data_IF_054094219185
#
_entry.id   IF_054094219185
#
_cell.length_a   1.000
_cell.length_b   1.000
_cell.length_c   1.000
_cell.angle_alpha   90.00
_cell.angle_beta   90.00
_cell.angle_gamma   90.00
#
_symmetry.space_group_name_H-M   'P 1'
#
loop_
_entity.id
_entity.type
_entity.pdbx_description
1 polymer ?
#
# COMPACT_ATOMS: atom_id res chain seq x y z
N UNK A 1 34.36 0.60 4.66
CA UNK A 1 34.42 1.48 3.92
C UNK A 1 34.43 0.28 2.68
N UNK A 2 34.68 -0.24 1.38
CA UNK A 2 34.73 -0.99 0.67
C UNK A 2 35.85 -0.62 -0.23
N UNK A 3 36.46 -1.68 -0.67
CA UNK A 3 37.41 -1.96 -1.86
C UNK A 3 36.69 -2.53 -3.02
N UNK A 4 36.85 -1.28 -4.32
CA UNK A 4 36.57 -1.31 -5.72
C UNK A 4 37.20 -2.00 -6.55
N UNK A 5 37.17 -2.50 -7.32
CA UNK A 5 38.00 -2.95 -8.49
C UNK A 5 38.06 -1.96 -9.56
N UNK A 6 36.88 -1.07 -9.80
CA UNK A 6 36.32 -0.35 -11.22
C UNK A 6 35.05 0.40 -10.15
N UNK A 7 35.52 1.45 -10.02
CA UNK A 7 34.96 2.93 -9.57
C UNK A 7 32.91 2.58 -10.26
N UNK A 8 33.20 2.33 -11.22
CA UNK A 8 31.61 2.66 -12.32
C UNK A 8 31.11 1.24 -12.53
N UNK A 9 31.69 0.07 -11.58
CA UNK A 9 31.12 -1.26 -11.90
C UNK A 9 30.16 -1.02 -10.16
N UNK A 10 30.67 -0.75 -9.38
CA UNK A 10 29.77 -0.44 -7.87
C UNK A 10 30.13 -2.19 -7.59
N UNK A 11 31.07 -2.91 -7.84
CA UNK A 11 30.72 -4.45 -7.22
C UNK A 11 31.70 -4.01 -6.09
N UNK A 12 31.64 -4.07 -5.23
CA UNK A 12 32.97 -4.41 -3.77
C UNK A 12 33.80 -5.76 -3.87
N UNK A 13 34.86 -5.64 -4.50
CA UNK A 13 35.89 -6.80 -4.05
C UNK A 13 35.48 -7.13 -2.09
N UNK A 14 35.94 -6.30 -1.40
CA UNK A 14 36.05 -6.53 -0.41
C UNK A 14 35.01 -5.21 0.67
N UNK A 15 34.38 -5.71 1.79
CA UNK A 15 33.66 -4.89 2.62
C UNK A 15 34.25 -4.59 4.18
N UNK A 16 34.67 -3.28 4.64
CA UNK A 16 34.62 -3.67 6.27
C UNK A 16 33.99 -2.80 6.74
N UNK A 17 34.16 -3.29 8.23
CA UNK A 17 32.56 -2.89 9.01
C UNK A 17 33.19 -2.55 10.01
N UNK A 18 33.36 -1.14 10.97
CA UNK A 18 34.31 -1.26 12.71
C UNK A 18 35.39 -2.27 12.32
N UNK A 19 36.24 -2.54 11.54
CA UNK A 19 37.80 -2.86 11.30
C UNK A 19 37.24 -4.17 10.67
N UNK A 20 36.47 -5.04 10.84
CA UNK A 20 36.00 -6.07 10.49
C UNK A 20 35.83 -6.13 8.91
N UNK A 21 36.33 -7.80 8.35
CA UNK A 21 35.71 -7.70 6.97
C UNK A 21 34.59 -8.51 6.98
N UNK A 22 34.05 -7.87 6.39
CA UNK A 22 32.20 -8.64 6.62
C UNK A 22 31.93 -9.33 5.25
N UNK A 23 32.61 -8.70 3.90
CA UNK A 23 31.99 -9.24 2.88
C UNK A 23 33.73 -9.40 1.98
N UNK A 24 33.51 -10.51 1.08
CA UNK A 24 34.57 -10.82 0.40
C UNK A 24 33.96 -11.33 -1.12
N UNK A 25 34.27 -10.60 -1.90
CA UNK A 25 33.87 -11.45 -2.96
C UNK A 25 33.87 -13.11 -3.47
N UNK A 26 35.05 -13.35 -3.18
CA UNK A 26 35.13 -14.99 -2.64
C UNK A 26 34.58 -15.86 -1.81
N UNK A 27 34.10 -15.10 -0.93
CA UNK A 27 33.69 -15.85 0.35
C UNK A 27 32.20 -15.25 0.38
N UNK A 28 31.52 -14.38 -0.09
CA UNK A 28 30.52 -13.72 0.00
C UNK A 28 30.17 -12.90 1.41
N UNK A 29 29.46 -12.34 1.78
CA UNK A 29 29.11 -12.16 3.04
C UNK A 29 29.54 -12.66 4.57
N UNK A 30 29.90 -12.07 5.37
CA UNK A 30 30.11 -12.90 6.72
C UNK A 30 28.60 -13.28 7.42
N UNK A 31 28.39 -14.32 8.22
CA UNK A 31 27.29 -14.53 8.78
C UNK A 31 27.03 -13.74 9.61
N UNK A 32 25.89 -13.39 9.64
CA UNK A 32 25.87 -12.07 10.41
C UNK A 32 24.98 -12.82 11.66
N UNK A 33 25.36 -12.14 12.91
CA UNK A 33 24.32 -12.87 14.24
C UNK A 33 22.71 -12.52 14.14
N UNK A 34 21.71 -13.61 14.13
CA UNK A 34 20.36 -13.65 14.32
C UNK A 34 20.19 -12.75 14.81
N UNK A 35 19.21 -11.60 14.50
CA UNK A 35 18.88 -10.79 15.34
C UNK A 35 17.44 -11.17 15.49
N UNK A 36 16.63 -10.95 16.70
CA UNK A 36 15.34 -11.34 16.87
C UNK A 36 15.03 -10.05 17.56
N UNK A 37 13.79 -9.52 16.93
CA UNK A 37 12.78 -8.36 17.50
C UNK A 37 12.21 -8.46 18.97
N UNK A 38 11.54 -7.67 19.70
CA UNK A 38 10.81 -8.00 21.20
C UNK A 38 9.43 -8.18 20.20
N UNK A 39 9.07 -9.29 21.07
CA UNK A 39 7.54 -9.61 20.92
C UNK A 39 6.62 -8.78 20.07
N UNK A 40 6.34 -7.43 20.93
CA UNK A 40 5.45 -6.91 20.26
C UNK A 40 5.31 -6.43 19.07
N UNK A 41 6.85 -6.64 18.58
CA UNK A 41 7.03 -5.99 16.77
C UNK A 41 6.37 -6.91 15.98
N UNK A 42 5.95 -8.09 16.46
CA UNK A 42 5.04 -9.16 15.51
C UNK A 42 3.71 -9.61 15.56
N UNK A 43 3.10 -8.36 16.35
CA UNK A 43 1.77 -8.20 16.95
C UNK A 43 1.34 -6.80 16.47
N UNK A 44 1.69 -6.24 15.66
CA UNK A 44 1.07 -4.90 14.80
C UNK A 44 0.60 -4.45 14.59
N UNK A 45 -0.24 -5.78 14.13
CA UNK A 45 -1.48 -5.33 12.92
C UNK A 45 -2.85 -5.99 13.58
N UNK A 46 -3.63 -4.80 14.15
CA UNK A 46 -4.67 -5.30 15.31
C UNK A 46 -5.93 -4.43 14.82
N UNK A 47 -6.44 -4.79 13.79
CA UNK A 47 -7.54 -4.32 12.83
C UNK A 47 -8.98 -4.33 13.72
N UNK A 48 -9.69 -3.82 13.33
CA UNK A 48 -11.17 -3.51 14.03
C UNK A 48 -11.47 -4.92 12.66
N UNK A 49 -12.58 -5.64 13.45
CA UNK A 49 -13.45 -6.69 12.46
C UNK A 49 -14.09 -5.89 11.57
N UNK A 50 -13.99 -6.42 9.98
CA UNK A 50 -14.14 -5.93 9.25
C UNK A 50 -15.42 -7.06 8.37
N UNK A 51 -15.97 -6.66 7.41
CA UNK A 51 -17.10 -7.29 6.94
C UNK A 51 -17.15 -6.60 5.51
N UNK A 52 -18.13 -7.60 4.83
CA UNK A 52 -18.37 -6.79 3.27
C UNK A 52 -19.25 -5.48 3.08
N UNK A 53 -19.55 -5.45 4.21
CA UNK A 53 -20.69 -3.62 4.85
C UNK A 53 -19.51 -2.71 4.67
N UNK A 54 -18.40 -3.13 5.10
CA UNK A 54 -18.03 -1.77 5.27
C UNK A 54 -17.32 -1.18 4.12
N UNK A 55 -17.27 -1.89 2.84
CA UNK A 55 -17.28 -1.36 1.94
C UNK A 55 -18.37 -0.84 0.89
N UNK A 56 -19.50 -0.85 1.80
CA UNK A 56 -20.71 -0.08 1.26
C UNK A 56 -20.53 1.38 1.75
N UNK A 57 -19.86 2.72 0.99
CA UNK A 57 -20.07 3.83 1.13
C UNK A 57 -21.47 4.47 1.09
N UNK A 58 -22.31 5.07 2.27
CA UNK A 58 -23.43 5.69 1.78
C UNK A 58 -23.60 6.94 1.27
N UNK A 59 -24.59 7.05 0.91
CA UNK A 59 -25.11 8.53 -0.37
C UNK A 59 -25.71 9.31 0.54
N UNK A 60 -25.81 10.42 0.04
CA UNK A 60 -27.38 11.31 0.42
C UNK A 60 -28.36 11.33 0.25
N UNK A 61 -29.31 11.51 1.38
CA UNK A 61 -30.63 11.27 1.13
C UNK A 61 -31.40 11.17 0.00
N UNK A 62 -32.37 10.50 -0.98
CA UNK A 62 -32.81 10.83 -1.58
C UNK A 62 -31.88 11.05 -3.40
N UNK A 63 -30.20 11.34 -3.10
CA UNK A 63 -29.53 11.10 -3.81
C UNK A 63 -29.53 10.15 -5.14
N UNK A 64 -29.79 10.45 -6.53
CA UNK A 64 -29.36 9.68 -7.37
C UNK A 64 -28.05 9.10 -8.11
N UNK A 65 -27.47 9.94 -7.49
CA UNK A 65 -25.83 10.53 -8.37
C UNK A 65 -25.39 11.47 -7.14
N UNK A 66 -24.11 11.46 -7.30
CA UNK A 66 -23.43 12.04 -6.09
C UNK A 66 -21.77 12.57 -7.61
N UNK A 67 -20.82 13.52 -6.63
CA UNK A 67 -19.85 14.03 -7.42
C UNK A 67 -19.07 13.34 -6.21
N UNK A 68 -17.76 12.75 -6.39
CA UNK A 68 -17.04 12.10 -5.70
C UNK A 68 -15.46 12.56 -5.91
N UNK A 69 -14.47 13.30 -4.91
CA UNK A 69 -13.44 13.11 -4.98
C UNK A 69 -12.91 11.96 -5.48
N UNK A 70 -11.74 12.28 -6.27
CA UNK A 70 -10.74 10.84 -6.40
C UNK A 70 -9.43 11.48 -6.85
N UNK A 71 -8.48 10.59 -6.26
CA UNK A 71 -7.20 10.69 -6.50
C UNK A 71 -6.77 10.27 -7.74
N UNK A 72 -6.17 10.63 -8.73
CA UNK A 72 -6.26 10.52 -9.93
C UNK A 72 -4.38 10.30 -9.85
N UNK A 73 -3.47 8.87 -10.29
CA UNK A 73 -2.91 8.48 -10.28
C UNK A 73 -1.87 8.90 -11.39
N UNK A 74 -0.56 9.13 -11.40
CA UNK A 74 0.15 9.76 -12.70
C UNK A 74 1.08 8.56 -12.57
N UNK A 75 1.18 8.21 -13.95
CA UNK A 75 2.70 7.08 -14.18
C UNK A 75 4.24 8.06 -13.57
N UNK A 76 4.26 8.65 -13.89
CA UNK A 76 5.44 9.28 -13.62
C UNK A 76 6.13 9.96 -12.52
N UNK A 77 5.18 10.22 -11.23
CA UNK A 77 5.42 10.48 -10.22
C UNK A 77 4.41 10.13 -8.95
N UNK A 78 5.27 10.24 -7.66
CA UNK A 78 4.30 9.60 -6.49
C UNK A 78 3.12 10.97 -6.35
N UNK A 79 3.38 12.06 -7.24
CA UNK A 79 2.28 13.19 -6.48
C UNK A 79 0.57 12.53 -7.66
N UNK A 80 -0.65 13.04 -6.81
CA UNK A 80 -1.87 12.95 -7.03
C UNK A 80 -2.27 13.67 -7.91
N UNK A 81 -3.23 14.13 -8.62
CA UNK A 81 -4.03 15.07 -8.83
C UNK A 81 -5.73 15.06 -8.82
N UNK A 82 -6.08 15.60 -7.81
CA UNK A 82 -7.84 15.96 -7.66
C UNK A 82 -8.81 15.35 -9.24
N UNK A 83 -9.49 14.93 -8.99
CA UNK A 83 -10.40 14.47 -10.10
C UNK A 83 -12.01 14.46 -9.68
N UNK A 84 -13.26 14.90 -10.12
CA UNK A 84 -14.25 14.86 -9.92
C UNK A 84 -14.65 14.22 -10.50
N UNK A 85 -15.64 12.89 -9.75
CA UNK A 85 -16.27 12.03 -10.78
C UNK A 85 -17.53 11.87 -10.61
N UNK A 86 -18.56 12.01 -11.28
CA UNK A 86 -19.86 11.88 -10.59
C UNK A 86 -20.08 10.19 -10.57
N UNK A 87 -20.62 9.86 -9.64
CA UNK A 87 -20.79 8.30 -9.12
C UNK A 87 -22.63 7.97 -9.04
N UNK A 88 -23.10 7.16 -9.12
CA UNK A 88 -24.69 6.80 -8.83
C UNK A 88 -24.69 6.13 -8.15
N UNK A 89 -25.89 6.27 -7.15
CA UNK A 89 -26.43 6.12 -6.08
C UNK A 89 -27.21 5.00 -6.48
N UNK A 90 -27.38 3.68 -5.39
CA UNK A 90 -28.21 2.77 -5.64
C UNK A 90 -28.38 1.48 -4.18
N UNK A 91 -29.80 2.13 -3.84
CA UNK A 91 -30.16 1.40 -2.27
C UNK A 91 -29.55 2.53 -1.40
N UNK A 92 -29.30 3.49 -1.75
CA UNK A 92 -28.34 5.17 -0.63
C UNK A 92 -26.97 4.51 -0.50
N UNK A 93 -26.62 4.04 -1.45
CA UNK A 93 -25.08 3.88 -1.59
C UNK A 93 -24.67 4.31 -2.76
N UNK A 94 -22.94 4.51 -2.70
CA UNK A 94 -22.28 4.70 -3.55
C UNK A 94 -22.43 3.54 -4.61
N UNK A 95 -22.53 3.51 -5.93
CA UNK A 95 -22.29 2.35 -7.12
C UNK A 95 -20.85 2.52 -7.76
N UNK A 96 -19.93 2.52 -6.84
CA UNK A 96 -18.69 2.55 -7.25
C UNK A 96 -18.17 1.36 -8.14
N UNK A 97 -18.34 0.23 -8.13
CA UNK A 97 -18.03 -1.00 -9.03
C UNK A 97 -18.35 -0.64 -10.29
N UNK A 98 -17.69 -0.94 -11.39
CA UNK A 98 -17.98 0.00 -12.34
C UNK A 98 -18.13 1.26 -12.82
N UNK A 99 -17.75 2.18 -12.04
CA UNK A 99 -17.62 3.42 -12.47
C UNK A 99 -16.12 4.03 -13.17
N UNK A 100 -15.56 2.76 -12.77
CA UNK A 100 -13.82 3.03 -13.64
C UNK A 100 -12.70 4.09 -12.79
N UNK A 101 -13.92 3.83 -11.36
CA UNK A 101 -12.47 4.58 -9.87
C UNK A 101 -12.29 2.89 -8.70
N UNK A 102 -10.87 2.81 -8.48
CA UNK A 102 -10.81 1.71 -7.42
C UNK A 102 -10.93 2.60 -6.27
N UNK A 103 -12.21 1.72 -5.02
CA UNK A 103 -12.10 1.60 -3.61
C UNK A 103 -10.80 1.70 -2.63
N UNK A 104 -10.59 3.02 -2.35
CA UNK A 104 -9.51 2.82 -1.65
C UNK A 104 -9.54 3.06 0.14
N UNK A 105 -9.03 2.45 0.51
CA UNK A 105 -9.36 2.06 2.14
C UNK A 105 -7.99 2.37 3.03
N UNK A 106 -7.96 3.20 4.16
CA UNK A 106 -6.57 3.13 4.87
C UNK A 106 -7.46 3.08 6.60
N UNK A 107 -7.05 1.95 6.78
CA UNK A 107 -7.31 1.09 8.06
C UNK A 107 -6.57 1.28 9.17
N UNK A 108 -6.98 2.07 10.23
CA UNK A 108 -5.91 2.05 11.46
C UNK A 108 -5.59 0.90 11.89
N UNK A 109 -4.87 0.18 11.79
CA UNK A 109 -4.25 -0.82 11.91
C UNK A 109 -3.32 -1.19 12.85
N UNK A 110 -3.18 0.07 14.13
CA UNK A 110 -2.14 -0.10 15.75
C UNK A 110 -3.07 -0.39 16.76
N UNK A 111 -4.46 -0.55 16.87
CA UNK A 111 -5.27 -0.98 17.84
C UNK A 111 -5.92 0.43 18.51
N UNK A 112 -5.39 1.72 18.04
CA UNK A 112 -6.22 2.54 19.12
C UNK A 112 -7.15 3.21 18.88
N UNK A 113 -7.70 3.19 17.67
CA UNK A 113 -9.05 4.03 17.43
C UNK A 113 -9.74 3.11 16.32
N UNK A 114 -9.23 2.25 15.55
CA UNK A 114 -10.00 1.63 14.85
C UNK A 114 -10.71 1.97 13.35
N UNK A 115 -10.38 3.62 13.23
CA UNK A 115 -10.36 4.32 11.91
C UNK A 115 -10.38 3.73 10.57
N UNK A 116 -11.35 4.04 9.73
CA UNK A 116 -11.21 4.20 8.65
C UNK A 116 -11.48 5.18 7.65
N UNK A 117 -11.02 5.40 7.12
CA UNK A 117 -10.60 6.43 5.85
C UNK A 117 -10.69 5.82 4.60
N UNK A 118 -11.96 6.45 3.63
CA UNK A 118 -12.30 5.91 2.27
C UNK A 118 -11.99 7.06 1.49
N UNK A 119 -11.61 6.47 0.08
CA UNK A 119 -11.03 7.20 -1.04
C UNK A 119 -11.75 6.55 -1.99
N UNK A 120 -11.10 6.96 -3.46
CA UNK A 120 -11.09 6.56 -4.89
C UNK A 120 -9.88 6.77 -5.28
N UNK A 121 -9.80 6.03 -6.16
CA UNK A 121 -8.04 5.86 -7.06
C UNK A 121 -8.90 5.93 -8.32
N UNK A 122 -8.03 6.37 -9.32
CA UNK A 122 -7.90 6.19 -10.77
C UNK A 122 -6.74 7.07 -11.88
N UNK A 123 -6.64 6.35 -12.75
CA UNK A 123 -5.52 6.96 -13.65
C UNK A 123 -4.49 5.92 -13.89
N UNK A 124 -3.45 5.99 -13.40
CA UNK A 124 -2.34 5.04 -13.84
C UNK A 124 -2.12 4.48 -12.99
N UNK A 125 -3.13 3.60 -11.87
CA UNK A 125 -3.33 2.38 -10.88
C UNK A 125 -3.64 1.26 -12.16
N UNK A 126 -4.01 0.48 -10.86
CA UNK A 126 -4.62 -0.66 -10.88
C UNK A 126 -5.81 -0.72 -11.99
N UNK A 127 -6.36 -1.20 -12.99
CA UNK A 127 -7.59 -1.70 -13.70
C UNK A 127 -8.42 -2.89 -13.25
N UNK A 128 -7.86 -3.33 -12.45
CA UNK A 128 -8.76 -5.05 -11.97
C UNK A 128 -8.13 -5.42 -10.61
N UNK A 129 -8.56 -6.11 -9.77
CA UNK A 129 -7.73 -6.83 -8.89
C UNK A 129 -7.88 -6.10 -7.49
N UNK A 130 -6.55 -6.48 -6.45
CA UNK A 130 -6.67 -5.65 -5.38
C UNK A 130 -5.45 -5.73 -5.28
N UNK A 131 -4.72 -4.58 -4.54
CA UNK A 131 -3.69 -4.39 -3.75
C UNK A 131 -3.64 -3.95 -2.31
N UNK A 132 -2.70 -4.44 -1.24
CA UNK A 132 -2.90 -4.35 0.06
C UNK A 132 -1.49 -4.18 0.35
N UNK A 133 -1.30 -2.99 1.55
CA UNK A 133 -0.13 -2.89 2.38
C UNK A 133 -0.05 -2.76 3.53
N UNK A 134 0.89 -2.75 4.39
CA UNK A 134 0.96 -2.16 5.86
C UNK A 134 2.24 -0.95 5.90
N UNK A 135 3.10 -1.21 4.38
CA UNK A 135 4.05 -0.08 4.27
C UNK A 135 3.25 0.95 3.44
N UNK A 136 2.56 2.13 4.01
CA UNK A 136 2.17 3.25 3.59
C UNK A 136 2.46 4.28 4.68
N UNK A 137 3.33 5.16 3.48
CA UNK A 137 4.16 6.45 4.37
C UNK A 137 2.87 7.37 4.59
N UNK A 138 3.31 8.28 5.66
CA UNK A 138 4.21 7.96 6.91
C UNK A 138 3.30 7.02 8.22
N UNK A 139 2.16 6.93 7.91
CA UNK A 139 1.52 6.45 9.48
C UNK A 139 1.83 4.87 9.03
N UNK A 140 1.80 4.15 8.32
CA UNK A 140 1.96 3.20 8.01
C UNK A 140 0.76 1.86 8.29
N UNK A 141 -0.43 2.53 8.62
CA UNK A 141 -1.80 2.11 8.23
C UNK A 141 -1.88 1.18 7.20
N UNK A 142 -2.93 0.28 7.81
CA UNK A 142 -3.29 -0.46 6.22
C UNK A 142 -3.89 0.08 5.22
N UNK A 143 -3.35 0.18 4.16
CA UNK A 143 -4.08 0.41 2.93
C UNK A 143 -4.04 -0.23 1.71
N UNK A 144 -5.46 -0.28 1.51
CA UNK A 144 -6.07 -1.69 0.38
C UNK A 144 -6.92 -0.57 -0.49
N UNK A 145 -6.71 -0.95 -2.05
CA UNK A 145 -7.56 -0.66 -2.99
C UNK A 145 -7.74 -1.63 -4.02
N UNK A 146 -8.97 -1.35 -4.45
CA UNK A 146 -9.67 -3.00 -5.37
C UNK A 146 -10.54 -2.09 -5.96
N UNK A 147 -11.23 -3.54 -6.45
CA UNK A 147 -12.73 -3.36 -7.94
C UNK A 147 -13.51 -4.09 -7.37
N UNK A 148 -13.31 -5.48 -6.20
CA UNK A 148 -13.55 -6.36 -5.59
C UNK A 148 -13.89 -5.90 -3.75
N UNK A 149 -15.42 -5.80 -3.24
CA UNK A 149 -15.35 -5.87 -1.84
C UNK A 149 -14.51 -7.36 -1.40
N UNK A 150 -14.71 -8.55 -2.01
CA UNK A 150 -14.85 -10.20 -1.31
C UNK A 150 -13.29 -10.40 -1.34
N UNK A 151 -12.52 -9.60 -2.72
CA UNK A 151 -11.00 -9.93 -3.06
C UNK A 151 -9.94 -8.81 -1.19
N UNK A 152 -10.57 -7.27 -1.02
CA UNK A 152 -9.91 -6.35 -0.25
C UNK A 152 -10.03 -7.48 0.66
N UNK A 153 -11.51 -8.05 1.01
CA UNK A 153 -11.23 -8.48 2.52
C UNK A 153 -10.68 -9.46 2.43
N UNK A 154 -10.01 -10.04 1.85
CA UNK A 154 -9.41 -11.41 1.14
C UNK A 154 -7.89 -10.88 1.71
N UNK A 155 -7.54 -9.53 0.89
CA UNK A 155 -6.18 -8.88 1.19
C UNK A 155 -5.68 -8.13 2.57
N UNK A 156 -6.91 -7.44 3.33
CA UNK A 156 -7.12 -7.56 4.75
C UNK A 156 -6.76 -8.76 5.32
N UNK A 157 -7.24 -9.29 5.50
CA UNK A 157 -7.37 -10.41 6.35
C UNK A 157 -5.93 -11.12 6.36
N UNK A 158 -5.38 -11.64 4.99
CA UNK A 158 -4.16 -12.37 4.74
C UNK A 158 -3.11 -11.35 5.28
N UNK A 159 -3.00 -9.89 5.36
CA UNK A 159 -1.97 -8.74 5.86
C UNK A 159 -2.30 -9.36 7.58
N UNK A 160 -3.29 -9.54 8.07
CA UNK A 160 -3.61 -9.68 9.55
C UNK A 160 -3.04 -10.97 10.43
N UNK A 161 -3.43 -12.20 9.15
CA UNK A 161 -2.27 -13.63 9.12
C UNK A 161 -0.59 -13.32 9.55
N UNK A 162 -0.55 -12.50 8.54
CA UNK A 162 1.32 -12.04 8.10
C UNK A 162 1.47 -11.36 8.83
N UNK A 163 0.89 -10.81 9.76
CA UNK A 163 1.63 -9.11 10.63
C UNK A 163 2.42 -8.34 9.82
N UNK A 164 1.35 -8.15 8.46
CA UNK A 164 2.23 -7.13 7.67
C UNK A 164 2.55 -7.79 6.40
N UNK A 165 2.56 -6.65 5.59
CA UNK A 165 3.01 -7.11 4.31
C UNK A 165 2.77 -6.45 2.93
N UNK A 166 3.13 -6.91 2.08
CA UNK A 166 2.15 -6.24 0.61
C UNK A 166 2.08 -7.16 -0.61
N UNK A 167 0.88 -7.18 -0.65
CA UNK A 167 0.08 -8.35 -1.39
C UNK A 167 -0.93 -7.70 -2.40
N UNK A 168 -0.89 -8.93 -3.63
CA UNK A 168 -2.27 -8.51 -4.48
C UNK A 168 -3.05 -9.84 -5.02
N UNK A 169 -4.35 -8.99 -4.59
CA UNK A 169 -5.74 -10.41 -5.05
C UNK A 169 -6.00 -10.41 -6.47
N UNK A 170 -6.83 -11.16 -7.21
CA UNK A 170 -7.59 -11.27 -8.24
C UNK A 170 -8.26 -12.41 -8.18
N UNK A 171 -9.63 -12.43 -8.11
CA UNK A 171 -10.61 -13.57 -8.53
C UNK A 171 -10.50 -14.59 -7.25
N UNK A 172 -10.42 -14.26 -6.41
CA UNK A 172 -10.54 -15.00 -4.85
C UNK A 172 -9.22 -15.25 -4.75
N UNK A 173 -8.20 -15.21 -5.05
CA UNK A 173 -6.50 -15.76 -5.66
C UNK A 173 -5.47 -14.72 -4.95
N UNK A 174 -4.84 -15.11 -4.17
CA UNK A 174 -3.46 -14.25 -4.04
C UNK A 174 -2.60 -14.72 -4.71
N UNK A 175 -2.28 -13.58 -5.70
CA UNK A 175 -1.20 -13.62 -6.79
C UNK A 175 0.58 -13.74 -6.20
N UNK A 176 0.74 -12.64 -5.50
CA UNK A 176 1.90 -12.17 -5.19
C UNK A 176 1.61 -11.74 -3.48
N UNK A 177 2.72 -12.10 -2.91
CA UNK A 177 3.33 -11.37 -1.31
C UNK A 177 4.31 -11.20 -0.90
N UNK A 178 4.36 -10.38 -0.57
CA UNK A 178 5.57 -10.37 0.74
C UNK A 178 5.61 -10.15 2.25
N UNK A 179 5.65 -11.01 2.69
CA UNK A 179 5.14 -10.78 4.65
C UNK A 179 6.16 -9.51 5.00
N UNK A 180 5.92 -8.77 5.56
CA UNK A 180 6.70 -7.88 6.62
C UNK A 180 6.11 -8.23 7.89
N UNK A 181 6.48 -9.03 8.63
CA UNK A 181 6.09 -9.29 10.28
C UNK A 181 6.58 -8.32 10.90
N UNK A 182 7.49 -7.61 11.35
CA UNK A 182 8.65 -7.27 12.07
C UNK A 182 7.97 -5.55 11.77
N UNK A 183 7.17 -5.28 13.07
CA UNK A 183 6.11 -4.31 13.31
C UNK A 183 5.40 -3.88 11.57
N UNK A 184 5.04 -4.74 10.85
CA UNK A 184 4.50 -4.29 9.61
C UNK A 184 5.27 -4.07 8.46
N UNK A 185 6.30 -4.08 8.78
CA UNK A 185 7.33 -2.90 7.29
C UNK A 185 8.76 -4.35 7.07
N UNK A 186 9.38 -4.87 8.13
CA UNK A 186 10.80 -5.24 7.73
C UNK A 186 10.26 -7.19 7.66
N UNK A 187 11.31 -7.51 6.77
CA UNK A 187 11.22 -8.90 6.38
C UNK A 187 12.53 -9.53 7.33
N UNK A 188 12.50 -10.27 7.72
CA UNK A 188 13.15 -11.07 8.49
C UNK A 188 13.87 -12.55 7.64
N UNK A 189 13.69 -12.06 6.03
CA UNK A 189 14.31 -13.48 5.13
C UNK A 189 15.27 -12.63 4.50
N UNK A 190 16.43 -13.34 3.91
CA UNK A 190 17.59 -12.74 3.55
C UNK A 190 16.83 -11.60 2.28
N UNK A 191 18.04 -10.77 1.73
CA UNK A 191 18.18 -9.73 1.16
C UNK A 191 17.62 -10.41 -0.63
N UNK A 192 18.04 -11.47 -0.50
CA UNK A 192 17.56 -12.31 -1.93
C UNK A 192 16.09 -12.50 -2.31
N UNK A 193 15.87 -13.28 -1.09
CA UNK A 193 14.38 -13.94 -0.84
C UNK A 193 13.35 -12.45 -0.76
N UNK A 194 13.62 -11.62 0.28
CA UNK A 194 12.80 -10.28 -0.08
C UNK A 194 13.21 -9.76 -1.08
N UNK A 195 14.13 -9.23 -2.08
CA UNK A 195 14.24 -9.11 -3.46
C UNK A 195 13.18 -9.41 -4.11
N UNK A 196 13.30 -10.69 -4.64
CA UNK A 196 12.04 -11.72 -5.35
C UNK A 196 10.72 -11.58 -5.12
N UNK A 197 10.54 -11.88 -3.45
CA UNK A 197 9.09 -11.48 -3.03
C UNK A 197 8.32 -9.68 -3.53
N UNK A 198 9.60 -8.77 -3.28
CA UNK A 198 8.99 -7.64 -3.81
C UNK A 198 9.05 -7.55 -5.11
N UNK A 199 9.84 -8.37 -5.85
CA UNK A 199 9.56 -8.36 -7.64
C UNK A 199 8.43 -8.93 -8.33
N UNK A 200 7.93 -10.08 -7.13
CA UNK A 200 6.76 -11.05 -7.81
C UNK A 200 5.84 -9.91 -7.48
N UNK A 201 5.47 -9.50 -6.20
CA UNK A 201 4.72 -8.09 -6.43
C UNK A 201 4.51 -7.18 -7.33
N UNK A 202 5.63 -6.77 -7.54
CA UNK A 202 5.20 -5.08 -8.82
C UNK A 202 5.53 -5.57 -9.85
N UNK A 203 5.82 -7.05 -10.29
CA UNK A 203 4.95 -7.44 -11.16
C UNK A 203 3.59 -7.55 -11.57
N UNK A 204 2.87 -8.50 -10.39
CA UNK A 204 1.60 -8.53 -10.40
C UNK A 204 0.81 -7.14 -10.22
N UNK A 205 1.30 -6.27 -9.79
CA UNK A 205 0.80 -4.59 -9.90
C UNK A 205 0.61 -4.48 -11.24
N UNK A 206 1.88 -5.00 -11.88
CA UNK A 206 1.79 -4.74 -13.09
C UNK A 206 0.69 -5.27 -14.37
N UNK A 207 0.84 -6.82 -14.15
CA UNK A 207 -0.19 -7.68 -14.51
C UNK A 207 -1.44 -6.96 -14.46
N UNK A 208 -1.95 -6.19 -13.27
CA UNK A 208 -3.20 -6.27 -12.89
C UNK A 208 -3.52 -4.37 -13.46
N UNK A 209 -2.37 -4.18 -14.10
CA UNK A 209 -2.62 -2.63 -15.15
C UNK A 209 -2.14 -1.42 -14.36
N UNK A 210 -1.08 -1.43 -13.37
CA UNK A 210 -0.51 -0.39 -12.62
C UNK A 210 0.56 -0.09 -13.46
N UNK A 211 0.54 1.22 -14.08
CA UNK A 211 1.80 2.20 -14.89
C UNK A 211 2.24 2.95 -14.12
N UNK A 212 3.09 2.46 -13.70
CA UNK A 212 4.07 3.49 -12.56
C UNK A 212 5.62 3.06 -13.26
N UNK A 213 6.47 3.63 -13.03
CA UNK A 213 8.01 3.31 -12.84
C UNK A 213 8.39 2.57 -11.77
N UNK A 214 7.74 2.62 -10.36
CA UNK A 214 7.45 2.27 -9.11
C UNK A 214 6.45 2.08 -8.93
N UNK A 215 5.28 1.44 -9.18
CA UNK A 215 4.06 0.29 -8.51
C UNK A 215 4.48 0.71 -7.18
N UNK A 216 4.78 0.29 -6.22
CA UNK A 216 5.19 -0.39 -5.02
C UNK A 216 5.70 1.57 -3.76
N UNK A 217 5.96 1.76 -4.63
CA UNK A 217 6.45 3.73 -4.07
C UNK A 217 5.19 4.21 -4.67
N UNK A 218 4.41 4.43 -5.63
CA UNK A 218 3.14 5.03 -5.94
C UNK A 218 1.83 5.17 -5.16
N UNK A 219 2.12 3.50 -4.87
CA UNK A 219 0.64 2.73 -3.79
C UNK A 219 1.18 3.52 -2.68
N UNK A 220 2.15 3.07 -1.95
CA UNK A 220 2.68 3.42 -0.28
C UNK A 220 2.39 4.71 -0.36
N UNK A 221 3.13 5.91 -1.53
CA UNK A 221 2.85 7.37 -1.06
C UNK A 221 1.44 7.36 -1.25
N UNK A 222 0.14 7.09 -1.64
CA UNK A 222 -0.96 7.64 -1.37
C UNK A 222 -1.85 7.69 -0.09
N UNK A 223 -0.85 7.10 1.30
CA UNK A 223 -1.18 7.82 2.57
C UNK A 223 0.02 8.78 3.18
N UNK A 224 0.40 9.44 1.83
CA UNK A 224 1.78 10.86 2.64
C UNK A 224 0.69 12.31 2.41
N UNK A 225 0.52 12.30 3.47
CA UNK A 225 -0.01 13.87 3.39
C UNK A 225 0.71 14.62 3.48
N UNK A 226 1.51 14.90 2.73
CA UNK A 226 3.03 16.07 2.48
C UNK A 226 3.30 16.20 1.03
N UNK A 227 2.76 15.45 0.16
CA UNK A 227 3.00 15.27 -1.22
C UNK A 227 1.47 15.01 -2.03
N UNK A 228 1.30 16.34 -2.63
CA UNK A 228 0.45 17.09 -3.22
C UNK A 228 -0.65 15.77 -4.10
N UNK A 229 -1.94 16.05 -4.66
CA UNK A 229 -3.09 17.22 -3.97
C UNK A 229 -3.81 16.42 -2.84
N UNK A 230 -4.36 15.18 -2.87
CA UNK A 230 -5.04 14.49 -2.50
C UNK A 230 -4.48 13.29 -1.89
N UNK A 231 -4.62 13.12 -0.78
CA UNK A 231 -4.04 11.58 -0.09
C UNK A 231 -4.68 11.13 1.00
N UNK A 232 -4.87 9.85 1.21
CA UNK A 232 -5.77 8.96 2.07
C UNK A 232 -5.29 8.62 3.62
N UNK A 233 -5.74 9.50 4.51
CA UNK A 233 -5.48 8.08 5.74
C UNK A 233 -6.82 8.00 6.53
N UNK A 234 -6.43 7.35 7.70
CA UNK A 234 -7.13 6.64 8.47
C UNK A 234 -8.35 7.73 8.97
N UNK A 235 -8.02 8.99 8.80
CA UNK A 235 -9.17 9.98 8.88
C UNK A 235 -9.66 10.42 8.17
N UNK A 236 -9.25 9.75 6.95
CA UNK A 236 -10.41 10.35 5.68
C UNK A 236 -9.46 11.58 4.50
N UNK A 237 -10.00 11.55 3.54
CA UNK A 237 -8.89 12.21 2.14
C UNK A 237 -8.64 13.72 2.79
N UNK A 238 -7.51 14.21 2.24
CA UNK A 238 -6.56 15.35 2.75
C UNK A 238 -6.26 16.21 1.89
N UNK A 239 -6.61 17.04 1.83
CA UNK A 239 -5.89 18.41 0.77
C UNK A 239 -5.02 18.41 1.06
N UNK A 240 -3.65 18.28 0.42
CA UNK A 240 -2.34 18.62 1.30
C UNK A 240 -2.12 20.20 1.16
N UNK A 241 -2.38 20.82 -0.12
CA UNK A 241 -2.16 22.08 -0.15
C UNK A 241 -2.99 23.11 1.06
N UNK A 242 -4.34 22.77 1.10
CA UNK A 242 -4.59 23.37 2.67
C UNK A 242 -4.82 22.89 3.83
N UNK A 243 -3.77 21.18 3.59
CA UNK A 243 -3.47 21.20 5.10
C UNK A 243 -4.79 20.88 5.92
N UNK A 244 -5.63 20.47 5.33
CA UNK A 244 -7.20 19.74 5.86
C UNK A 244 -7.70 18.58 5.29
N UNK A 245 -8.37 17.97 6.17
CA UNK A 245 -9.44 17.04 5.66
C UNK A 245 -10.79 17.32 5.04
N UNK A 246 -10.85 17.11 3.98
CA UNK A 246 -12.03 17.18 2.87
C UNK A 246 -12.73 15.94 2.59
N UNK A 247 -14.25 16.28 2.43
CA UNK A 247 -15.50 15.15 2.86
C UNK A 247 -15.30 14.50 1.09
N UNK A 248 -14.84 13.57 1.32
CA UNK A 248 -15.28 12.29 -0.08
C UNK A 248 -16.24 12.81 -1.24
N UNK A 249 -17.31 13.34 -0.78
CA UNK A 249 -18.88 13.76 -1.46
C UNK A 249 -18.62 15.39 -1.74
N UNK A 250 -18.94 15.97 -3.04
CA UNK A 250 -18.84 16.98 -3.31
C UNK A 250 -19.86 17.77 -2.75
N UNK A 251 -20.77 17.20 -3.94
CA UNK A 251 -22.07 17.57 -4.24
C UNK A 251 -23.30 16.35 -4.23
#
# INVERSE_FOLDING_TARGET
FQLLKDPADFQPEYVFKNGALIFSKKKGPAAGAAHRFPEDFYKSVNLPALSEKDFQIPAPEGASSVTVRVMEVSGDCTQTREKLVPMAVKNGKLDWQGSGCLLTMAVERHGKNGNIGYGFITGDCLKKGTVASTYCHDHHNLLVAGDSPKDMLLAIRRLQVLQGGFLTVYEGKILAELPLPVAGLLSEKSLEETALALKSVRRSMEDLGYVHYNPIMSFATLGLPVSPALKLTDRGLVDVKEGKIVPLIVS
#
